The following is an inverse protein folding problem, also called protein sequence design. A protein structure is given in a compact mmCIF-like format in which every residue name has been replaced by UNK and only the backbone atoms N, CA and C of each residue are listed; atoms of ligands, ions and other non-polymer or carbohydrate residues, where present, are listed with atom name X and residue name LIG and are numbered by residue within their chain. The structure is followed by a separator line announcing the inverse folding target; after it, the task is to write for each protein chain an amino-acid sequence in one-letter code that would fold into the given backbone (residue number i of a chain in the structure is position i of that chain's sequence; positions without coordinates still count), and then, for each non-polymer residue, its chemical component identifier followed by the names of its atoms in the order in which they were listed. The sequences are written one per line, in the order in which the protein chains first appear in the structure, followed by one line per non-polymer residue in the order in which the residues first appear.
data_IF_320095006827
#
_entry.id   IF_320095006827
#
_cell.length_a   1.000
_cell.length_b   1.000
_cell.length_c   1.000
_cell.angle_alpha   90.00
_cell.angle_beta   90.00
_cell.angle_gamma   90.00
#
_symmetry.space_group_name_H-M   'P 1'
#
loop_
_entity.id
_entity.type
_entity.pdbx_description
1 polymer ?
#
# COMPACT_ATOMS: atom_id res chain seq x y z
N UNK A 1 -0.22 -20.21 18.40
CA UNK A 1 0.76 -19.39 18.31
C UNK A 1 1.05 -19.29 16.91
N UNK A 2 0.11 -18.56 15.57
CA UNK A 2 0.41 -18.43 14.22
C UNK A 2 1.52 -17.72 14.34
N UNK A 3 2.28 -18.22 13.54
CA UNK A 3 4.14 -17.34 12.73
C UNK A 3 3.05 -15.59 12.10
N UNK A 4 4.42 -15.05 12.68
CA UNK A 4 4.09 -13.77 11.88
C UNK A 4 4.07 -14.37 10.18
N UNK A 5 2.72 -13.46 10.07
CA UNK A 5 2.67 -13.93 8.14
C UNK A 5 3.87 -12.65 7.53
N UNK A 6 4.67 -13.65 7.32
CA UNK A 6 5.75 -13.00 6.55
C UNK A 6 5.30 -11.74 5.71
N UNK A 7 5.47 -10.14 6.05
CA UNK A 7 5.44 -9.74 5.07
C UNK A 7 6.69 -9.13 3.82
N UNK A 8 7.11 -10.49 3.63
CA UNK A 8 8.24 -10.93 2.44
C UNK A 8 7.15 -11.44 0.89
N UNK A 9 5.96 -11.66 1.67
CA UNK A 9 5.17 -11.64 0.07
C UNK A 9 3.85 -10.53 -0.55
N UNK A 10 5.20 -9.61 -0.04
CA UNK A 10 4.47 -8.44 -0.78
C UNK A 10 5.57 -7.16 -1.60
N UNK A 11 6.98 -7.86 -1.22
CA UNK A 11 7.90 -7.08 -2.07
C UNK A 11 8.62 -7.89 -2.85
N UNK A 12 8.43 -7.89 -4.18
CA UNK A 12 9.36 -8.47 -5.14
C UNK A 12 10.75 -7.34 -5.68
N UNK A 13 12.08 -8.07 -5.43
CA UNK A 13 12.56 -7.47 -5.60
C UNK A 13 13.12 -7.86 -7.03
N UNK A 14 13.11 -6.50 -8.47
CA UNK A 14 13.23 -6.78 -9.55
C UNK A 14 14.97 -8.05 -10.12
N UNK A 15 14.52 -8.48 -11.19
CA UNK A 15 15.33 -8.84 -12.06
C UNK A 15 16.88 -8.49 -12.62
N UNK A 16 16.85 -7.13 -11.89
CA UNK A 16 17.74 -5.85 -11.66
C UNK A 16 18.31 -5.69 -10.36
N UNK A 17 17.71 -6.34 -9.52
CA UNK A 17 18.50 -5.66 -8.13
C UNK A 17 17.57 -4.50 -7.34
N UNK A 18 16.78 -3.78 -8.18
CA UNK A 18 16.11 -2.69 -7.79
C UNK A 18 14.51 -2.97 -7.16
N UNK A 19 13.97 -2.11 -6.02
CA UNK A 19 12.96 -2.76 -5.78
C UNK A 19 11.77 -2.00 -6.95
N UNK A 20 10.72 -3.37 -7.42
CA UNK A 20 9.87 -2.80 -8.37
C UNK A 20 8.64 -3.50 -7.71
N UNK A 21 7.64 -2.45 -7.97
CA UNK A 21 5.98 -2.40 -7.17
C UNK A 21 5.48 -3.60 -7.84
N UNK A 22 6.04 -4.43 -9.01
CA UNK A 22 5.68 -5.16 -9.62
C UNK A 22 5.50 -6.82 -9.03
N UNK A 23 4.49 -7.58 -9.09
CA UNK A 23 4.39 -8.86 -8.44
C UNK A 23 4.79 -10.05 -9.74
N UNK A 24 5.18 -10.60 -9.46
CA UNK A 24 5.36 -11.90 -10.44
C UNK A 24 3.56 -12.40 -10.36
N UNK A 25 3.39 -12.84 -11.45
CA UNK A 25 1.77 -13.31 -11.63
C UNK A 25 1.92 -14.58 -12.21
N UNK A 26 1.16 -15.73 -11.48
CA UNK A 26 1.24 -17.34 -11.92
C UNK A 26 0.25 -17.73 -12.93
N UNK A 27 -0.71 -17.03 -13.19
CA UNK A 27 -1.68 -17.19 -14.23
C UNK A 27 -1.76 -17.16 -15.87
N UNK A 28 -2.43 -17.55 -16.00
CA UNK A 28 -2.39 -18.29 -17.79
C UNK A 28 -2.61 -16.34 -18.37
N UNK A 29 -2.37 -15.98 -19.43
CA UNK A 29 -2.68 -14.73 -19.76
C UNK A 29 -4.62 -14.54 -20.04
N UNK A 30 -4.59 -13.21 -20.17
CA UNK A 30 -6.17 -13.07 -20.37
C UNK A 30 -6.72 -13.43 -22.01
N UNK A 31 -7.76 -13.88 -21.31
CA UNK A 31 -9.14 -15.07 -22.20
C UNK A 31 -7.94 -15.96 -23.26
N UNK A 32 -7.16 -16.42 -22.48
CA UNK A 32 -6.46 -17.56 -23.35
C UNK A 32 -7.05 -19.19 -23.44
N UNK A 33 -8.27 -18.81 -22.39
CA UNK A 33 -9.18 -20.35 -22.78
C UNK A 33 -10.11 -20.15 -22.52
N UNK A 34 -11.02 -21.44 -23.29
CA UNK A 34 -12.62 -21.02 -23.20
C UNK A 34 -13.40 -21.11 -22.27
N UNK A 35 -14.46 -20.19 -22.29
CA UNK A 35 -15.33 -19.95 -20.71
C UNK A 35 -16.43 -21.00 -20.94
N UNK A 36 -16.21 -21.78 -19.78
CA UNK A 36 -17.54 -22.59 -19.56
C UNK A 36 -18.57 -22.20 -18.77
N UNK A 37 -19.68 -23.03 -18.71
CA UNK A 37 -21.20 -22.51 -18.22
C UNK A 37 -20.73 -22.30 -16.44
N UNK A 38 -20.05 -22.78 -16.02
CA UNK A 38 -19.55 -22.59 -14.85
C UNK A 38 -18.97 -21.51 -14.39
N UNK A 39 -17.91 -20.57 -15.44
CA UNK A 39 -17.18 -19.84 -14.98
C UNK A 39 -18.59 -18.76 -15.53
N UNK A 40 -19.25 -18.41 -16.35
CA UNK A 40 -20.12 -17.57 -16.48
C UNK A 40 -21.08 -17.80 -15.27
N UNK A 41 -21.62 -18.84 -14.79
CA UNK A 41 -22.69 -18.62 -13.28
C UNK A 41 -22.15 -18.33 -12.37
N UNK A 42 -20.29 -18.50 -11.92
CA UNK A 42 -19.50 -17.66 -11.17
C UNK A 42 -19.50 -16.35 -11.32
N UNK A 43 -19.36 -15.67 -12.32
CA UNK A 43 -19.03 -14.60 -12.84
C UNK A 43 -20.08 -13.70 -12.62
N UNK A 44 -21.30 -14.21 -12.61
CA UNK A 44 -22.86 -14.14 -13.13
C UNK A 44 -23.31 -13.56 -11.70
N UNK A 45 -22.93 -14.52 -10.48
CA UNK A 45 -22.89 -14.80 -9.02
C UNK A 45 -22.21 -13.50 -8.42
N UNK A 46 -20.69 -13.27 -8.90
CA UNK A 46 -20.04 -12.12 -8.27
C UNK A 46 -20.58 -10.70 -8.26
N UNK A 47 -20.90 -10.64 -9.96
CA UNK A 47 -21.62 -9.61 -10.13
C UNK A 47 -23.13 -8.93 -9.51
N UNK A 48 -23.56 -10.09 -8.97
CA UNK A 48 -25.03 -9.73 -7.68
C UNK A 48 -24.45 -9.50 -6.50
N UNK A 49 -23.26 -9.97 -5.77
CA UNK A 49 -22.43 -9.38 -4.83
C UNK A 49 -22.16 -8.18 -4.38
N UNK A 50 -21.68 -7.38 -5.98
CA UNK A 50 -21.65 -6.23 -6.10
C UNK A 50 -22.39 -5.01 -5.16
N UNK A 51 -23.85 -4.89 -5.67
CA UNK A 51 -24.98 -4.73 -5.11
C UNK A 51 -24.89 -4.90 -3.77
N UNK A 52 -25.09 -5.87 -2.96
CA UNK A 52 -24.77 -6.58 -1.86
C UNK A 52 -23.77 -6.22 -0.80
N UNK A 53 -22.82 -6.24 -1.44
CA UNK A 53 -21.59 -5.69 -0.67
C UNK A 53 -21.35 -4.21 -0.37
N UNK A 54 -22.04 -3.15 -1.36
CA UNK A 54 -22.28 -1.36 -1.43
C UNK A 54 -23.30 -1.41 -0.19
N UNK A 55 -24.29 -2.18 -0.15
CA UNK A 55 -25.65 -2.08 0.87
C UNK A 55 -25.15 -2.31 2.32
N UNK A 56 -24.53 -3.08 1.85
CA UNK A 56 -23.11 -3.32 3.75
C UNK A 56 -22.32 -2.69 3.87
N UNK A 57 -21.89 -1.53 3.25
CA UNK A 57 -21.20 -0.14 3.48
C UNK A 57 -19.45 -0.85 2.82
N UNK A 58 -19.04 -2.47 2.30
CA UNK A 58 -17.89 -2.68 1.84
C UNK A 58 -18.00 -1.68 -0.07
N UNK A 59 -17.77 -0.68 0.08
CA UNK A 59 -17.84 -0.10 -1.62
C UNK A 59 -16.34 0.09 -1.56
N UNK A 60 -15.39 0.04 -1.26
CA UNK A 60 -13.87 -0.53 -2.10
C UNK A 60 -13.51 -1.43 -2.56
N UNK A 61 -14.25 -2.76 -1.81
CA UNK A 61 -14.13 -3.96 -2.46
C UNK A 61 -15.29 -4.45 -3.54
N UNK A 62 -16.28 -3.42 -3.24
CA UNK A 62 -17.28 -3.50 -3.92
C UNK A 62 -16.93 -3.03 -5.91
N UNK A 63 -16.28 -1.57 -5.45
CA UNK A 63 -15.64 -1.17 -6.50
C UNK A 63 -14.76 -2.00 -6.97
N UNK A 64 -13.60 -2.59 -6.61
CA UNK A 64 -12.63 -2.99 -6.89
C UNK A 64 -13.17 -4.73 -7.33
N UNK A 65 -13.62 -5.36 -7.08
CA UNK A 65 -14.77 -6.53 -7.67
C UNK A 65 -15.63 -6.14 -8.94
N UNK A 66 -16.31 -4.67 -8.93
CA UNK A 66 -16.58 -4.99 -10.27
C UNK A 66 -16.01 -4.44 -11.42
N UNK A 67 -14.91 -3.38 -11.07
CA UNK A 67 -13.91 -3.32 -11.62
C UNK A 67 -13.18 -4.38 -12.74
N UNK A 68 -12.76 -5.44 -11.80
CA UNK A 68 -12.67 -7.01 -12.40
C UNK A 68 -13.52 -7.22 -13.00
N UNK A 69 -14.59 -7.50 -12.68
CA UNK A 69 -15.35 -8.28 -13.77
C UNK A 69 -16.03 -7.22 -15.19
N UNK A 70 -15.70 -6.10 -14.57
CA UNK A 70 -16.03 -5.41 -16.40
C UNK A 70 -14.82 -5.79 -17.41
N UNK A 71 -13.76 -6.47 -16.61
CA UNK A 71 -13.20 -7.30 -17.89
C UNK A 71 -11.61 -6.22 -18.43
N UNK A 72 -11.78 -4.86 -18.15
CA UNK A 72 -10.79 -4.05 -19.15
C UNK A 72 -9.03 -3.85 -19.07
N UNK A 73 -9.46 -4.37 -17.71
CA UNK A 73 -8.02 -3.93 -17.40
C UNK A 73 -6.90 -2.84 -17.25
N UNK A 74 -7.61 -2.04 -17.15
CA UNK A 74 -7.47 -0.54 -17.03
C UNK A 74 -6.62 -0.33 -15.17
N UNK A 75 -5.89 0.79 -15.15
CA UNK A 75 -5.69 0.73 -13.83
C UNK A 75 -6.77 1.51 -13.10
N UNK A 76 -6.55 1.52 -12.05
CA UNK A 76 -7.68 1.11 -10.82
C UNK A 76 -7.05 2.36 -9.96
N UNK A 77 -7.46 3.29 -10.16
CA UNK A 77 -7.03 4.71 -9.45
C UNK A 77 -7.65 4.68 -7.86
N UNK A 78 -6.94 4.94 -6.79
CA UNK A 78 -7.50 5.07 -5.56
C UNK A 78 -6.85 6.21 -4.89
N UNK A 79 -7.30 7.00 -4.08
CA UNK A 79 -6.67 7.84 -3.23
C UNK A 79 -6.24 7.59 -2.13
N UNK A 80 -4.65 7.58 -1.96
CA UNK A 80 -3.65 7.20 -0.90
C UNK A 80 -4.02 7.53 0.59
N UNK A 81 -4.83 8.89 0.18
CA UNK A 81 -5.18 8.90 1.91
C UNK A 81 -6.10 8.19 2.05
N UNK A 82 -7.07 7.29 2.06
CA UNK A 82 -7.84 6.46 2.07
C UNK A 82 -7.24 5.37 2.93
N UNK A 83 -6.43 4.27 2.44
CA UNK A 83 -4.95 3.57 2.83
C UNK A 83 -4.42 4.38 4.52
N UNK A 84 -3.95 5.51 3.89
CA UNK A 84 -2.98 6.27 4.45
C UNK A 84 -3.49 6.51 6.54
N UNK A 85 -5.35 6.50 6.54
CA UNK A 85 -5.67 6.14 7.51
C UNK A 85 -5.66 4.95 8.23
N UNK A 86 -5.18 3.67 7.56
CA UNK A 86 -5.43 2.73 8.10
C UNK A 86 -4.49 2.51 9.05
N UNK A 87 -4.30 1.93 10.45
CA UNK A 87 -3.45 1.52 11.21
C UNK A 87 -2.18 0.89 11.25
N UNK A 88 -2.10 0.01 9.74
CA UNK A 88 -1.15 -0.76 9.87
C UNK A 88 0.07 0.18 8.77
N UNK A 89 -0.94 0.63 7.84
CA UNK A 89 -0.08 1.85 7.22
C UNK A 89 0.67 3.07 7.73
N UNK A 90 -0.29 3.35 8.83
CA UNK A 90 0.14 5.09 9.70
C UNK A 90 1.72 4.14 10.66
N UNK A 91 1.71 3.21 11.02
CA UNK A 91 2.28 2.37 11.75
C UNK A 91 3.72 2.35 10.82
N UNK A 92 3.60 1.73 9.82
CA UNK A 92 4.60 1.19 8.74
C UNK A 92 4.97 3.02 8.52
N UNK A 93 4.88 3.93 8.01
CA UNK A 93 5.13 5.20 7.79
C UNK A 93 5.68 5.85 9.08
N UNK A 94 5.14 5.48 9.78
CA UNK A 94 5.53 6.42 11.66
C UNK A 94 7.45 6.25 11.82
N UNK A 95 8.01 4.78 10.99
CA UNK A 95 9.15 4.27 11.36
C UNK A 95 9.97 4.47 10.59
N UNK A 96 9.61 5.04 8.94
CA UNK A 96 10.57 6.19 8.24
C UNK A 96 10.46 7.32 8.54
N UNK A 97 9.48 7.97 9.14
CA UNK A 97 9.84 9.31 10.01
C UNK A 97 10.96 9.47 10.93
N UNK A 98 10.79 8.10 11.68
CA UNK A 98 11.65 8.59 13.01
C UNK A 98 12.88 8.21 12.18
N UNK A 99 13.08 7.59 11.79
CA UNK A 99 14.83 7.43 10.95
C UNK A 99 15.44 8.73 10.15
N UNK A 100 13.85 9.27 9.43
CA UNK A 100 14.36 10.59 8.72
C UNK A 100 14.65 11.61 10.07
N UNK A 101 13.94 11.36 11.36
CA UNK A 101 14.27 12.27 11.99
C UNK A 101 15.33 12.15 12.45
N UNK A 102 16.17 10.97 13.02
CA UNK A 102 16.56 10.91 13.50
C UNK A 102 18.68 11.15 12.73
N UNK A 103 17.62 11.30 11.14
CA UNK A 103 18.79 11.68 10.17
C UNK A 103 19.15 12.91 10.14
N UNK A 104 18.16 13.40 10.43
CA UNK A 104 17.95 15.19 10.80
C UNK A 104 18.83 15.57 12.00
N UNK A 105 18.68 15.21 12.88
CA UNK A 105 19.32 15.41 14.12
C UNK A 105 20.46 14.90 13.80
N UNK A 106 21.59 14.22 13.31
CA UNK A 106 22.40 13.75 12.91
C UNK A 106 23.63 15.26 12.01
N UNK A 107 22.67 15.82 11.42
CA UNK A 107 22.78 16.45 9.96
C UNK A 107 23.04 18.12 10.70
N UNK A 108 21.82 18.11 11.48
CA UNK A 108 21.89 18.94 12.46
C UNK A 108 23.26 19.94 13.51
N UNK A 109 23.53 18.22 14.41
CA UNK A 109 25.04 18.51 15.19
C UNK A 109 25.92 18.50 13.82
N UNK A 110 26.30 18.22 12.94
CA UNK A 110 27.59 17.89 12.04
C UNK A 110 27.28 18.95 11.33
N UNK A 111 26.49 20.01 11.48
CA UNK A 111 26.39 21.86 10.99
C UNK A 111 26.34 22.33 11.79
N UNK A 112 26.83 22.08 13.23
CA UNK A 112 26.75 22.93 14.41
C UNK A 112 25.43 24.00 14.92
N UNK A 113 24.34 23.18 14.05
CA UNK A 113 22.74 23.94 13.91
C UNK A 113 22.51 24.69 13.15
N UNK A 114 23.03 24.49 11.96
CA UNK A 114 22.52 25.26 10.72
C UNK A 114 21.43 24.70 10.35
N UNK A 115 20.56 25.88 9.54
CA UNK A 115 19.24 25.31 9.13
C UNK A 115 19.49 24.41 8.09
N UNK A 116 19.34 23.35 7.12
CA UNK A 116 19.52 22.33 6.02
C UNK A 116 17.93 22.37 5.77
N UNK A 117 18.14 21.97 4.09
CA UNK A 117 16.67 21.26 3.63
C UNK A 117 17.65 20.22 2.48
N UNK A 118 16.69 19.14 2.90
CA UNK A 118 17.15 17.82 1.99
C UNK A 118 15.95 16.91 1.31
N UNK A 119 16.10 16.53 0.29
CA UNK A 119 15.49 15.44 -0.29
C UNK A 119 15.05 13.67 0.06
N UNK A 120 14.61 13.24 0.20
CA UNK A 120 14.54 11.37 0.16
C UNK A 120 13.32 11.23 0.13
N UNK A 121 13.78 9.60 -0.42
CA UNK A 121 12.46 8.78 -0.79
C UNK A 121 12.83 7.28 -0.35
N UNK A 122 12.14 6.91 0.06
CA UNK A 122 12.11 5.23 0.62
C UNK A 122 12.27 4.29 -0.46
N UNK A 123 12.15 3.11 -0.18
CA UNK A 123 12.36 1.86 -1.20
C UNK A 123 10.51 1.85 -1.05
N UNK A 124 10.28 1.17 -2.10
CA UNK A 124 8.76 0.62 -2.12
C UNK A 124 8.93 -0.62 -1.13
N UNK A 125 8.02 -0.44 -0.15
CA UNK A 125 7.46 -1.27 0.72
C UNK A 125 6.07 -1.71 0.59
N UNK A 126 5.77 -3.10 1.30
CA UNK A 126 4.63 -3.67 1.58
C UNK A 126 3.93 -3.37 2.88
N UNK A 127 2.86 -2.76 2.82
CA UNK A 127 1.78 -2.82 3.50
C UNK A 127 0.80 -4.18 3.85
N UNK A 128 0.66 -4.88 4.81
CA UNK A 128 -0.91 -5.67 4.64
C UNK A 128 -1.79 -5.59 5.55
N UNK A 129 -2.99 -5.33 4.37
CA UNK A 129 -4.20 -5.02 5.55
C UNK A 129 -5.33 -6.72 6.17
N UNK A 130 -5.27 -6.12 7.62
CA UNK A 130 -5.66 -7.90 7.85
C UNK A 130 -6.74 -7.72 7.58
N UNK A 131 -8.05 -8.20 8.07
CA UNK A 131 -9.34 -8.25 7.59
C UNK A 131 -10.57 -7.77 9.24
N UNK A 132 -9.53 -8.15 10.31
CA UNK A 132 -9.54 -7.05 11.74
C UNK A 132 -9.18 -5.63 11.72
N UNK A 133 -7.87 -5.12 10.92
CA UNK A 133 -8.15 -3.83 10.91
C UNK A 133 -9.18 -2.90 9.67
N UNK A 134 -8.94 -3.51 8.86
CA UNK A 134 -10.26 -2.67 7.82
C UNK A 134 -10.78 -4.12 6.97
N UNK A 135 -12.39 -4.45 6.95
CA UNK A 135 -12.68 -5.65 5.94
C UNK A 135 -12.87 -5.00 4.43
N UNK A 136 -13.21 -4.14 4.55
CA UNK A 136 -13.87 -3.32 3.02
C UNK A 136 -12.36 -3.25 2.30
N UNK A 137 -11.39 -2.90 2.77
CA UNK A 137 -9.92 -2.34 2.29
C UNK A 137 -9.13 -4.00 2.43
N UNK A 138 -9.55 -4.88 3.46
CA UNK A 138 -9.30 -5.98 3.22
C UNK A 138 -9.91 -7.09 2.45
N UNK A 139 -10.98 -6.97 1.43
CA UNK A 139 -11.75 -7.24 0.78
C UNK A 139 -11.26 -6.85 -0.85
N UNK A 140 -11.21 -5.55 -0.66
CA UNK A 140 -10.52 -4.43 -1.74
C UNK A 140 -9.05 -4.91 -2.61
N UNK A 141 -8.07 -5.03 -1.43
CA UNK A 141 -6.43 -5.22 -2.01
C UNK A 141 -5.89 -6.27 -0.89
N UNK A 142 -6.34 -6.60 0.41
CA UNK A 142 -5.27 -7.19 1.25
C UNK A 142 -3.64 -6.81 1.37
N UNK A 143 -3.52 -6.15 0.89
CA UNK A 143 -1.84 -5.81 0.99
C UNK A 143 -1.74 -4.87 -0.32
N UNK A 144 -0.71 -3.57 -0.17
CA UNK A 144 -0.38 -2.23 -1.14
C UNK A 144 0.84 -2.62 -0.53
N UNK A 145 1.78 -2.45 -2.46
CA UNK A 145 3.14 -1.30 -1.76
C UNK A 145 2.56 -0.09 -1.92
N UNK A 146 3.83 0.69 -1.30
CA UNK A 146 3.61 1.59 -1.04
C UNK A 146 5.35 2.51 -0.99
N UNK A 147 5.88 3.94 -1.51
CA UNK A 147 6.87 4.92 -1.60
C UNK A 147 6.24 5.82 -0.77
N UNK A 148 7.49 6.70 -0.17
CA UNK A 148 7.10 7.78 0.30
C UNK A 148 8.30 8.69 -0.04
N UNK A 149 8.19 10.39 -0.89
CA UNK A 149 9.24 10.99 -1.36
C UNK A 149 8.57 12.21 -0.32
N UNK A 150 9.76 12.88 0.18
CA UNK A 150 9.71 13.56 1.18
C UNK A 150 10.86 14.68 0.90
N UNK A 151 10.79 15.84 1.34
CA UNK A 151 11.42 17.09 1.34
C UNK A 151 11.38 17.45 3.33
N UNK A 152 12.50 17.24 3.37
CA UNK A 152 13.36 17.42 5.15
C UNK A 152 13.60 18.99 5.09
N UNK A 153 13.20 19.53 6.15
CA UNK A 153 13.64 20.82 6.45
C UNK A 153 13.72 20.79 8.01
N UNK A 154 15.19 20.69 8.40
CA UNK A 154 15.56 20.71 9.62
C UNK A 154 15.56 22.25 10.05
N UNK A 155 15.06 22.73 11.09
CA UNK A 155 15.05 24.35 11.85
C UNK A 155 14.71 24.13 13.21
N UNK A 156 15.85 25.40 13.99
CA UNK A 156 16.13 25.50 14.96
C UNK A 156 14.94 24.98 15.74
N UNK A 157 15.62 24.41 16.89
CA UNK A 157 14.78 23.71 17.77
C UNK A 157 14.05 24.65 18.79
N UNK A 158 13.29 24.57 18.60
CA UNK A 158 12.26 26.09 19.75
C UNK A 158 12.17 25.27 21.48
N UNK A 159 12.12 24.02 21.29
CA UNK A 159 12.50 23.60 22.85
C UNK A 159 13.46 23.71 23.55
N UNK A 160 13.25 24.34 25.10
CA UNK A 160 14.56 25.20 25.61
C UNK A 160 14.97 23.48 26.22
N UNK A 161 16.31 23.11 25.76
CA UNK A 161 17.31 22.50 25.98
C UNK A 161 17.61 22.61 27.94
N UNK A 162 17.48 21.42 28.57
CA UNK A 162 17.54 21.26 29.68
C UNK A 162 19.19 21.86 29.79
N UNK A 163 19.72 22.44 31.06
CA UNK A 163 21.40 22.28 31.33
C UNK A 163 22.27 21.39 30.88
N UNK A 164 22.72 21.37 30.09
CA UNK A 164 23.64 20.46 29.42
C UNK A 164 23.31 19.25 28.87
N UNK A 165 21.86 19.55 27.99
CA UNK A 165 21.75 18.71 27.23
C UNK A 165 21.38 19.37 25.91
N UNK A 166 22.02 18.00 24.44
CA UNK A 166 21.46 19.22 23.05
C UNK A 166 20.64 19.64 22.40
N UNK A 167 20.46 20.81 22.28
CA UNK A 167 19.44 21.82 21.39
C UNK A 167 19.34 20.66 20.15
N UNK A 168 18.22 19.91 20.51
CA UNK A 168 17.41 19.49 18.94
C UNK A 168 16.81 19.87 18.20
N UNK A 169 17.09 19.65 16.99
CA UNK A 169 16.35 20.36 15.73
C UNK A 169 14.72 19.78 15.83
N UNK A 170 13.69 21.03 15.49
CA UNK A 170 12.47 21.10 14.88
C UNK A 170 12.66 20.28 13.67
N UNK A 171 11.90 19.14 12.83
CA UNK A 171 11.80 18.59 11.91
C UNK A 171 10.69 19.07 10.96
N UNK A 172 10.46 19.42 9.90
CA UNK A 172 9.26 19.82 9.06
C UNK A 172 10.00 18.95 7.90
N UNK A 173 8.26 17.86 8.19
CA UNK A 173 9.05 16.45 6.38
C UNK A 173 7.42 17.35 5.52
N UNK A 174 7.96 17.55 4.49
CA UNK A 174 6.69 18.07 3.49
C UNK A 174 6.69 16.37 2.51
N UNK A 175 5.91 15.64 2.04
CA UNK A 175 6.21 14.69 1.87
C UNK A 175 5.11 13.94 0.84
N UNK A 176 5.25 12.93 -0.05
CA UNK A 176 3.84 12.37 -0.96
C UNK A 176 3.78 10.65 -0.91
N UNK A 177 2.68 10.28 -0.97
CA UNK A 177 3.00 9.06 -0.77
C UNK A 177 2.72 8.09 -1.80
N UNK A 178 3.22 7.29 -2.88
CA UNK A 178 2.77 6.84 -4.06
C UNK A 178 2.04 4.98 -3.52
N UNK A 179 1.00 4.78 -3.98
CA UNK A 179 0.85 3.31 -3.52
C UNK A 179 0.57 2.59 -5.43
N UNK A 180 0.83 0.99 -5.51
CA UNK A 180 0.94 0.39 -6.52
C UNK A 180 0.42 -1.12 -5.70
N UNK A 181 -0.04 -1.82 -6.64
CA UNK A 181 -0.41 -2.84 -6.81
C UNK A 181 -0.98 -3.62 -8.11
N UNK A 182 -0.50 -5.03 -8.33
CA UNK A 182 -0.55 -5.78 -9.21
C UNK A 182 -2.39 -6.41 -8.33
N UNK A 183 -3.49 -5.90 -9.19
CA UNK A 183 -4.82 -6.55 -8.18
C UNK A 183 -4.88 -7.82 -9.25
N UNK A 184 -5.27 -8.74 -8.67
CA UNK A 184 -5.57 -10.46 -9.02
C UNK A 184 -5.86 -11.44 -7.65
N UNK A 185 -5.94 -12.40 -8.27
CA UNK A 185 -6.32 -14.02 -7.82
C UNK A 185 -5.28 -14.39 -8.08
N UNK A 186 -4.43 -15.12 -7.18
CA UNK A 186 -3.22 -16.38 -7.50
C UNK A 186 -3.88 -17.09 -7.35
N UNK A 187 -3.91 -18.64 -8.46
CA UNK A 187 -4.26 -19.40 -8.55
C UNK A 187 -3.76 -20.32 -7.19
N UNK A 188 -3.03 -20.13 -6.67
CA UNK A 188 -1.96 -20.98 -5.65
C UNK A 188 -2.53 -20.61 -4.63
N UNK A 189 -3.07 -19.81 -4.45
CA UNK A 189 -3.68 -19.01 -2.91
C UNK A 189 -5.12 -19.87 -2.42
N UNK A 190 -5.49 -19.48 -1.62
CA UNK A 190 -6.77 -19.36 -0.98
C UNK A 190 -6.71 -18.61 0.27
N UNK A 191 -7.77 -18.41 0.97
CA UNK A 191 -8.26 -17.21 2.01
C UNK A 191 -9.63 -18.07 2.38
N UNK A 192 -9.28 -18.39 4.15
CA UNK A 192 -10.13 -18.98 4.88
C UNK A 192 -11.00 -20.32 4.02
N UNK A 193 -10.23 -21.19 3.77
CA UNK A 193 -10.46 -22.35 2.88
C UNK A 193 -11.31 -21.93 1.52
N UNK A 194 -11.66 -20.68 0.96
CA UNK A 194 -11.71 -20.12 0.06
C UNK A 194 -10.52 -20.44 -1.07
N UNK A 195 -10.66 -21.45 -2.00
CA UNK A 195 -9.96 -21.50 -3.06
C UNK A 195 -9.96 -20.00 -4.14
N UNK A 196 -8.70 -19.55 -4.46
CA UNK A 196 -8.50 -18.13 -5.57
C UNK A 196 -8.99 -19.11 -6.80
N UNK A 197 -8.24 -20.14 -7.08
CA UNK A 197 -8.41 -20.41 -8.22
C UNK A 197 -9.77 -20.22 -9.14
N UNK A 198 -10.79 -20.63 -9.24
CA UNK A 198 -11.87 -19.91 -9.50
C UNK A 198 -12.21 -19.07 -9.76
N UNK A 199 -11.86 -17.75 -9.51
CA UNK A 199 -11.89 -16.48 -9.62
C UNK A 199 -10.51 -15.93 -10.09
N UNK A 200 -9.00 -16.47 -10.18
CA UNK A 200 -8.32 -16.34 -11.14
C UNK A 200 -8.68 -16.80 -12.40
N UNK A 201 -9.28 -18.12 -12.53
CA UNK A 201 -9.93 -18.62 -14.06
C UNK A 201 -10.77 -17.37 -14.58
N UNK A 202 -11.18 -16.84 -14.22
CA UNK A 202 -12.26 -15.64 -14.88
C UNK A 202 -10.94 -14.96 -15.57
N UNK A 203 -10.07 -15.03 -15.11
CA UNK A 203 -9.29 -14.09 -15.71
C UNK A 203 -9.10 -15.01 -17.65
N UNK A 204 -8.44 -16.17 -16.74
CA UNK A 204 -7.85 -16.61 -17.78
C UNK A 204 -9.22 -16.90 -19.14
N UNK A 205 -10.14 -16.95 -18.91
CA UNK A 205 -11.31 -17.31 -19.69
C UNK A 205 -11.95 -15.89 -20.41
N UNK A 206 -11.26 -14.62 -20.20
CA UNK A 206 -11.92 -13.88 -20.55
C UNK A 206 -13.34 -13.14 -19.96
N UNK A 207 -13.33 -13.48 -18.70
CA UNK A 207 -15.34 -13.45 -18.52
C UNK A 207 -14.49 -12.14 -16.74
N UNK A 208 -13.35 -11.99 -16.82
CA UNK A 208 -12.72 -10.78 -15.49
C UNK A 208 -11.57 -10.63 -16.25
N UNK A 209 -11.13 -9.17 -15.75
CA UNK A 209 -9.31 -8.88 -16.12
C UNK A 209 -9.01 -8.25 -14.83
N UNK A 210 -7.83 -9.15 -14.29
CA UNK A 210 -6.74 -8.15 -13.68
C UNK A 210 -6.34 -7.16 -14.04
N UNK A 211 -5.83 -6.09 -13.09
CA UNK A 211 -5.67 -4.43 -13.32
C UNK A 211 -4.29 -4.24 -12.42
N UNK A 212 -3.26 -3.36 -12.81
CA UNK A 212 -3.12 -2.49 -11.94
C UNK A 212 -4.01 -1.54 -11.10
N UNK A 213 -3.43 -1.51 -9.49
CA UNK A 213 -4.23 -0.40 -8.78
C UNK A 213 -2.92 0.22 -8.46
N UNK A 214 -3.33 2.23 -8.99
CA UNK A 214 -1.84 3.06 -8.76
C UNK A 214 -2.96 4.31 -7.70
N UNK A 215 -1.98 5.31 -7.34
CA UNK A 215 -2.45 6.21 -6.67
C UNK A 215 -1.23 6.92 -5.87
N UNK A 216 -1.73 8.27 -6.08
CA UNK A 216 -0.78 9.49 -5.59
C UNK A 216 -1.30 10.39 -4.39
N UNK A 217 -1.44 10.72 -3.44
CA UNK A 217 -1.56 11.59 -2.21
C UNK A 217 -0.88 13.08 -2.96
N UNK A 218 -1.65 13.89 -2.53
CA UNK A 218 -1.37 15.39 -2.43
C UNK A 218 -0.38 15.71 -1.72
N UNK A 219 0.67 16.89 -1.29
CA UNK A 219 1.35 17.12 -0.48
C UNK A 219 0.89 17.02 1.15
N UNK A 220 1.37 16.26 1.82
CA UNK A 220 0.85 15.98 3.27
C UNK A 220 2.28 16.64 4.40
N UNK A 221 1.56 17.06 5.36
CA UNK A 221 2.75 17.50 6.22
C UNK A 221 2.72 16.70 7.12
N UNK A 222 4.28 16.70 8.02
CA UNK A 222 4.46 15.98 9.40
C UNK A 222 5.39 16.78 10.05
N UNK A 223 5.37 16.98 11.44
CA UNK A 223 6.50 17.86 11.72
C UNK A 223 7.05 17.97 13.49
N UNK A 224 7.80 17.56 13.80
CA UNK A 224 8.33 17.06 15.15
C UNK A 224 9.40 17.38 15.93
N UNK A 225 9.44 17.56 17.11
CA UNK A 225 10.41 18.40 17.96
C UNK A 225 10.92 17.32 18.91
N UNK A 226 10.84 16.24 18.36
CA UNK A 226 11.62 15.19 18.75
C UNK A 226 11.23 13.46 18.87
N UNK A 227 12.27 12.64 18.89
CA UNK A 227 11.66 11.40 18.83
C UNK A 227 9.95 11.03 19.64
N UNK A 228 8.62 10.53 18.75
CA UNK A 228 7.75 10.46 19.53
C UNK A 228 7.79 9.02 20.46
N UNK A 229 7.95 9.53 22.03
CA UNK A 229 7.56 8.19 22.46
C UNK A 229 6.41 7.22 22.77
#
# INVERSE_FOLDING_TARGET
MTAPERQSSVIHTSRTGRPDPRTPNGNAPYASRMPRWRDRALALGLRAMVPLWRLVGLRTGAASLRHYLVGRGAPFVIDPAQPLRAKPFRRAALTHFEEWWALAAIRWHDSEGAESVFETTTHWHGVLIRRVDDTDWWLAMRGLQYRITGRIEVLPGTTTALPGSPVLPDVRLVYRVEVYKDWGFDKDKDEYGMSFTPLAHLHEVGLAREFPVTGHSGELVWTSNGPTG
#
